data_IF_094395666486
#
_entry.id   IF_094395666486
#
_cell.length_a   1.000
_cell.length_b   1.000
_cell.length_c   1.000
_cell.angle_alpha   90.00
_cell.angle_beta   90.00
_cell.angle_gamma   90.00
#
_symmetry.space_group_name_H-M   'P 1'
#
loop_
_entity.id
_entity.type
_entity.pdbx_description
1 polymer ?
#
# COMPACT_ATOMS: atom_id res chain seq x y z
N UNK A 1 11.39 -2.39 -1.15
CA UNK A 1 11.59 -3.51 -0.35
C UNK A 1 12.06 -3.16 0.86
N UNK A 2 13.52 -2.83 1.28
CA UNK A 2 13.72 -2.01 2.72
C UNK A 2 12.52 -1.20 3.21
N UNK A 3 11.84 0.02 2.71
CA UNK A 3 11.43 1.11 3.18
C UNK A 3 9.85 0.01 3.75
N UNK A 4 9.51 -0.95 2.57
CA UNK A 4 8.21 -1.64 2.96
C UNK A 4 8.83 -2.53 4.61
N UNK A 5 9.80 -3.13 4.81
CA UNK A 5 9.91 -3.54 6.13
C UNK A 5 10.11 -3.48 6.70
N UNK A 6 10.99 -2.18 6.71
CA UNK A 6 10.96 -1.08 7.79
C UNK A 6 9.56 -0.25 8.64
N UNK A 7 8.52 -0.13 7.62
CA UNK A 7 7.47 0.38 7.86
C UNK A 7 6.38 -0.71 8.94
N UNK A 8 6.44 -2.01 8.07
CA UNK A 8 5.88 -3.04 8.65
C UNK A 8 6.22 -3.07 10.17
N UNK A 9 7.71 -3.55 10.15
CA UNK A 9 8.22 -3.46 11.55
C UNK A 9 8.02 -2.32 12.70
N UNK A 10 8.17 -1.18 12.00
CA UNK A 10 7.72 0.43 13.10
C UNK A 10 6.14 0.12 13.11
N UNK A 11 5.62 -0.19 12.27
CA UNK A 11 4.06 -0.39 12.75
C UNK A 11 3.51 -1.13 13.62
N UNK A 12 4.09 -2.53 13.44
CA UNK A 12 4.01 -3.98 14.68
C UNK A 12 4.34 -3.75 15.41
N UNK A 13 5.51 -2.52 15.92
CA UNK A 13 6.35 -2.62 17.34
C UNK A 13 5.20 -1.08 18.12
N UNK A 14 4.79 -0.23 17.06
CA UNK A 14 3.82 0.70 17.55
C UNK A 14 2.45 -0.55 18.15
N UNK A 15 1.77 -1.24 17.33
CA UNK A 15 0.89 -2.04 18.15
C UNK A 15 1.00 -2.61 19.18
N UNK A 16 2.33 -3.16 19.73
CA UNK A 16 2.73 -3.76 20.98
C UNK A 16 2.42 -2.71 22.06
N UNK A 17 2.99 -1.48 21.78
CA UNK A 17 2.77 -0.18 22.35
C UNK A 17 1.18 0.14 22.64
N UNK A 18 0.68 0.30 21.65
CA UNK A 18 -1.06 0.49 21.81
C UNK A 18 -1.70 -0.36 22.77
N UNK A 19 -1.08 -1.95 23.06
CA UNK A 19 -1.90 -2.58 23.75
C UNK A 19 -2.47 -3.22 22.94
N UNK A 20 -3.00 -3.20 21.19
CA UNK A 20 -3.61 -3.68 20.55
C UNK A 20 -2.81 -5.30 20.23
N UNK A 21 -3.89 -6.43 19.63
CA UNK A 21 -3.59 -7.33 19.39
C UNK A 21 -2.94 -8.03 17.90
N UNK A 22 -1.62 -7.82 18.30
CA UNK A 22 -0.57 -8.10 16.76
C UNK A 22 -1.77 -9.30 15.58
N UNK A 23 -2.23 -10.47 16.42
CA UNK A 23 -2.71 -11.88 15.96
C UNK A 23 -3.70 -10.95 15.25
N UNK A 24 -4.38 -9.85 15.03
CA UNK A 24 -5.51 -9.15 14.29
C UNK A 24 -4.59 -9.02 13.25
N UNK A 25 -3.67 -8.62 12.82
CA UNK A 25 -2.81 -8.08 11.57
C UNK A 25 -1.54 -9.06 11.16
N UNK A 26 -2.01 -9.79 11.49
CA UNK A 26 -1.18 -11.03 10.61
C UNK A 26 -1.32 -11.31 8.91
N UNK A 27 -2.60 -11.65 9.03
CA UNK A 27 -3.60 -11.61 7.56
C UNK A 27 -2.62 -10.55 7.17
N UNK A 28 -2.82 -9.32 7.38
CA UNK A 28 -2.66 -8.14 6.55
C UNK A 28 -1.19 -8.12 6.29
N UNK A 29 -0.25 -8.61 7.39
CA UNK A 29 1.33 -7.97 7.17
C UNK A 29 1.54 -9.19 6.05
N UNK A 30 0.90 -10.25 6.32
CA UNK A 30 1.33 -11.48 5.82
C UNK A 30 1.11 -11.58 4.05
N UNK A 31 -0.25 -10.87 3.82
CA UNK A 31 -0.99 -10.95 2.80
C UNK A 31 0.45 -9.94 1.55
N UNK A 32 0.41 -8.29 2.49
CA UNK A 32 1.36 -7.32 1.68
C UNK A 32 2.31 -7.86 1.91
N UNK A 33 3.32 -8.47 2.75
CA UNK A 33 4.71 -8.80 2.21
C UNK A 33 4.60 -9.95 1.35
N UNK A 34 3.34 -10.55 1.05
CA UNK A 34 3.61 -11.51 -0.10
C UNK A 34 3.54 -10.13 -1.43
N UNK A 35 2.94 -9.85 -1.56
CA UNK A 35 2.44 -8.43 -2.59
C UNK A 35 4.46 -7.67 -2.98
N UNK A 36 4.50 -7.62 -1.60
CA UNK A 36 5.99 -7.38 -1.70
C UNK A 36 7.05 -8.07 -2.55
N UNK A 37 6.50 -9.34 -1.83
CA UNK A 37 8.08 -10.27 -2.48
C UNK A 37 8.29 -10.49 -3.24
N UNK A 38 6.52 -11.06 -4.35
CA UNK A 38 6.31 -11.06 -5.59
C UNK A 38 6.59 -10.10 -6.86
N UNK A 39 6.41 -8.66 -6.10
CA UNK A 39 6.41 -7.63 -7.08
C UNK A 39 7.73 -7.27 -7.35
N UNK A 40 8.88 -7.28 -6.01
CA UNK A 40 10.43 -7.42 -6.52
C UNK A 40 10.79 -8.63 -6.93
N UNK A 41 10.32 -10.27 -7.17
CA UNK A 41 10.73 -10.80 -7.56
C UNK A 41 10.38 -10.67 -9.04
N UNK A 42 9.21 -9.76 -9.80
CA UNK A 42 9.10 -9.72 -11.44
C UNK A 42 9.61 -8.56 -11.59
N UNK A 43 10.34 -8.01 -10.73
CA UNK A 43 10.65 -6.59 -10.84
C UNK A 43 12.43 -6.53 -11.52
N UNK A 44 12.56 -7.86 -10.87
CA UNK A 44 14.06 -7.81 -10.65
C UNK A 44 14.49 -8.89 -11.74
N UNK A 45 13.18 -9.38 -12.78
CA UNK A 45 13.52 -10.26 -14.16
C UNK A 45 12.91 -9.03 -14.84
N UNK A 46 12.07 -8.55 -15.19
CA UNK A 46 11.69 -7.19 -15.44
C UNK A 46 11.19 -5.75 -14.72
N UNK A 47 12.32 -5.27 -15.28
CA UNK A 47 11.85 -3.64 -14.35
C UNK A 47 10.86 -3.06 -14.83
N UNK A 48 10.35 -3.26 -16.29
CA UNK A 48 9.42 -2.67 -16.94
C UNK A 48 7.95 -3.16 -16.76
N UNK A 49 8.34 -4.31 -16.36
CA UNK A 49 7.20 -5.02 -15.82
C UNK A 49 6.32 -4.22 -14.89
N UNK A 50 4.69 -4.05 -15.04
CA UNK A 50 3.60 -2.45 -14.57
C UNK A 50 3.01 -3.86 -13.38
N UNK A 51 3.03 -4.71 -13.43
CA UNK A 51 2.68 -5.98 -12.60
C UNK A 51 3.39 -5.95 -11.17
N UNK A 52 4.64 -5.66 -11.49
CA UNK A 52 5.51 -5.84 -10.59
C UNK A 52 5.79 -4.60 -10.15
N UNK A 53 5.62 -3.63 -10.46
CA UNK A 53 5.54 -2.34 -9.61
C UNK A 53 4.34 -1.75 -9.02
N UNK A 54 3.18 -2.59 -9.74
CA UNK A 54 1.99 -2.06 -8.98
C UNK A 54 1.94 -3.14 -7.47
N UNK A 55 1.95 -4.07 -7.73
CA UNK A 55 2.44 -5.28 -6.16
C UNK A 55 3.50 -4.33 -5.48
N UNK A 56 4.69 -4.21 -5.88
CA UNK A 56 5.53 -2.88 -5.30
C UNK A 56 5.00 -1.77 -4.20
N UNK A 57 3.98 -1.23 -5.31
CA UNK A 57 3.72 0.45 -5.13
C UNK A 57 2.01 0.32 -3.61
N UNK A 58 1.52 -1.38 -3.55
CA UNK A 58 0.67 -1.45 -2.93
C UNK A 58 0.72 -1.71 -1.77
N UNK A 59 2.48 -2.82 -1.79
CA UNK A 59 2.74 -3.22 -0.65
C UNK A 59 3.33 -1.91 0.35
N UNK A 60 3.92 -0.90 -0.30
CA UNK A 60 4.63 0.49 0.17
C UNK A 60 3.46 1.03 0.46
N UNK A 61 2.33 1.37 -0.22
CA UNK A 61 1.21 2.17 0.62
C UNK A 61 0.28 1.76 1.50
N UNK A 62 0.18 0.37 1.81
CA UNK A 62 -0.34 -0.41 2.69
C UNK A 62 0.42 -0.34 3.72
N UNK A 63 1.68 -0.32 3.71
CA UNK A 63 2.68 -0.51 4.81
C UNK A 63 2.51 1.14 5.53
N UNK A 64 2.82 1.99 4.24
CA UNK A 64 2.73 3.48 4.89
C UNK A 64 1.44 3.77 5.68
N UNK A 65 0.15 3.14 5.14
CA UNK A 65 -0.61 3.10 5.63
C UNK A 65 -1.35 3.23 7.53
N UNK A 66 -0.88 1.80 7.23
CA UNK A 66 -0.97 0.68 8.61
C UNK A 66 -0.42 1.85 9.53
N UNK A 67 1.25 1.91 9.23
CA UNK A 67 2.25 2.94 10.23
C UNK A 67 1.30 3.84 10.63
N UNK A 68 1.00 4.71 9.74
CA UNK A 68 -0.18 6.19 10.26
C UNK A 68 -0.99 6.13 10.90
N UNK A 69 -1.84 4.57 10.89
CA UNK A 69 -2.93 4.36 11.61
C UNK A 69 -2.36 4.38 13.21
N UNK A 70 -1.50 3.22 13.47
CA UNK A 70 -0.68 2.80 15.00
C UNK A 70 -0.40 4.13 15.13
N UNK A 71 0.89 5.17 14.39
CA UNK A 71 1.06 6.25 15.04
C UNK A 71 -0.02 7.55 15.50
N UNK A 72 -1.11 7.29 14.83
CA UNK A 72 -2.04 8.17 15.18
C UNK A 72 -2.70 8.24 16.55
N UNK A 73 -3.04 6.61 16.62
CA UNK A 73 -3.47 6.62 17.91
C UNK A 73 -2.35 6.57 18.90
N UNK A 74 -1.40 6.21 18.72
CA UNK A 74 -0.18 6.54 19.63
C UNK A 74 -0.03 8.05 20.21
N UNK A 75 -0.21 8.78 19.49
CA UNK A 75 0.03 10.23 19.54
C UNK A 75 -1.46 10.43 20.36
N UNK A 76 -2.94 10.54 19.92
CA UNK A 76 -3.63 10.50 20.90
C UNK A 76 -3.96 10.33 21.87
N UNK A 77 -3.64 8.93 22.34
CA UNK A 77 -3.52 8.53 23.59
C UNK A 77 -2.71 9.44 24.58
N UNK A 78 -1.55 9.78 23.70
CA UNK A 78 -0.55 10.74 24.58
C UNK A 78 -0.76 12.21 24.89
N UNK A 79 -2.07 12.32 24.32
CA UNK A 79 -3.04 13.70 24.20
C UNK A 79 -2.08 14.79 23.35
N UNK A 80 -1.72 14.31 22.29
CA UNK A 80 -1.45 15.12 21.11
C UNK A 80 -2.31 15.53 20.37
N UNK A 81 -2.70 16.87 19.85
CA UNK A 81 -3.73 17.28 18.70
C UNK A 81 -3.07 18.26 17.85
N UNK A 82 -2.80 17.88 17.20
CA UNK A 82 -2.06 18.85 15.75
C UNK A 82 -2.11 18.34 14.26
N UNK A 83 -1.72 19.26 12.90
CA UNK A 83 -1.94 18.71 12.15
C UNK A 83 -1.06 17.79 11.06
N UNK A 84 -0.22 16.97 12.25
CA UNK A 84 0.43 15.62 11.66
C UNK A 84 -0.77 14.36 12.09
N UNK A 85 -1.75 14.90 13.39
CA UNK A 85 -2.34 13.80 13.73
C UNK A 85 -3.63 13.70 12.67
N UNK A 86 -4.01 14.67 12.14
CA UNK A 86 -4.50 14.54 11.08
C UNK A 86 -4.30 14.12 9.67
N UNK A 87 -3.05 14.43 9.30
CA UNK A 87 -2.59 13.79 8.19
C UNK A 87 -2.38 11.88 8.24
N UNK A 88 -1.42 11.97 9.79
CA UNK A 88 -1.64 10.22 9.73
C UNK A 88 -2.69 9.76 9.72
N UNK A 89 -3.70 10.38 10.28
CA UNK A 89 -5.22 9.66 10.20
C UNK A 89 -5.68 9.25 8.47
N UNK A 90 -5.73 10.55 7.98
CA UNK A 90 -6.28 10.60 6.66
C UNK A 90 -5.47 10.11 5.40
N UNK A 91 -3.65 9.36 6.15
CA UNK A 91 -2.82 8.61 5.42
C UNK A 91 -3.68 7.20 5.42
N UNK A 92 -4.11 6.93 7.22
CA UNK A 92 -4.73 5.59 7.43
C UNK A 92 -5.95 5.36 6.80
N UNK A 93 -6.75 6.39 6.76
CA UNK A 93 -8.45 6.14 6.18
C UNK A 93 -8.41 6.21 5.21
N UNK A 94 -7.48 6.61 3.71
CA UNK A 94 -7.12 6.87 2.22
C UNK A 94 -6.03 5.76 1.71
N UNK A 95 -5.37 5.60 2.70
CA UNK A 95 -3.98 5.42 2.27
C UNK A 95 -3.71 3.42 1.75
N UNK A 96 -4.39 2.93 2.81
CA UNK A 96 -4.60 1.95 1.69
C UNK A 96 -5.61 1.39 0.38
N UNK A 97 -6.72 2.42 0.46
CA UNK A 97 -7.69 2.73 -0.94
C UNK A 97 -6.64 2.85 -1.91
N UNK A 98 -5.27 4.18 -2.00
CA UNK A 98 -4.36 4.27 -2.78
C UNK A 98 -3.56 2.80 -3.01
N UNK A 99 -3.77 2.09 -2.43
CA UNK A 99 -2.74 0.78 -2.22
C UNK A 99 -3.53 -0.41 -3.02
N UNK A 100 -4.77 -0.68 -2.88
CA UNK A 100 -5.12 -1.77 -3.18
C UNK A 100 -6.10 -1.16 -4.56
N UNK A 101 -6.67 -0.06 -4.62
CA UNK A 101 -7.30 -0.47 -6.39
C UNK A 101 -6.20 0.06 -7.24
N UNK A 102 -5.00 0.50 -7.25
CA UNK A 102 -4.77 0.92 -8.45
C UNK A 102 -3.48 -1.27 -8.81
N UNK A 103 -4.08 -1.69 -7.33
CA UNK A 103 -3.26 -3.16 -8.15
C UNK A 103 -4.89 -3.96 -8.46
N UNK A 104 -5.89 -3.72 -7.96
CA UNK A 104 -7.14 -4.44 -8.36
C UNK A 104 -7.57 -3.80 -10.07
N UNK A 105 -7.46 -2.28 -10.21
CA UNK A 105 -7.79 -2.30 -11.48
C UNK A 105 -6.65 -2.52 -12.34
N UNK A 106 -5.64 -1.99 -12.22
CA UNK A 106 -4.76 -2.08 -13.28
C UNK A 106 -4.52 -3.71 -13.66
N UNK A 107 -4.55 -4.83 -12.67
CA UNK A 107 -3.56 -5.93 -12.72
C UNK A 107 -4.76 -6.39 -13.56
N UNK A 108 -5.99 -6.63 -14.01
CA UNK A 108 -6.55 -7.56 -14.84
C UNK A 108 -6.17 -6.71 -16.70
N UNK A 109 -6.15 -5.58 -16.64
CA UNK A 109 -5.37 -5.08 -17.85
C UNK A 109 -4.31 -5.54 -18.76
N UNK A 110 -3.13 -5.64 -17.47
CA UNK A 110 -2.37 -5.58 -17.75
C UNK A 110 -1.61 -7.37 -17.89
N UNK A 111 -2.59 -8.49 -17.07
CA UNK A 111 -2.22 -9.70 -17.33
C UNK A 111 -2.02 -10.03 -18.98
N UNK A 112 -1.91 -10.89 -19.07
CA UNK A 112 -0.39 -11.45 -18.31
C UNK A 112 0.76 -11.27 -18.93
N UNK A 113 1.27 -10.80 -19.48
CA UNK A 113 2.63 -9.93 -19.47
C UNK A 113 3.29 -8.83 -18.90
N UNK A 114 2.29 -8.14 -18.04
CA UNK A 114 2.58 -7.17 -17.24
C UNK A 114 3.14 -5.78 -18.51
N UNK A 115 2.15 -5.57 -19.73
CA UNK A 115 2.27 -4.75 -20.61
C UNK A 115 1.18 -4.91 -21.21
N UNK A 116 0.96 -3.60 -21.40
CA UNK A 116 -1.06 -2.91 -22.08
C UNK A 116 -1.12 -4.26 -23.73
N UNK A 117 -2.00 -4.53 -23.62
CA UNK A 117 -2.16 -5.27 -24.70
C UNK A 117 -2.11 -4.67 -26.45
N UNK A 118 -2.32 -3.14 -26.52
CA UNK A 118 -2.78 -2.65 -27.15
C UNK A 118 -2.92 -0.87 -26.75
N UNK A 119 -2.79 -0.19 -27.71
CA UNK A 119 -2.55 1.36 -27.57
C UNK A 119 -4.08 1.72 -27.46
N UNK A 120 -5.01 0.95 -27.59
CA UNK A 120 -6.31 0.61 -27.19
C UNK A 120 -6.74 1.02 -25.99
N UNK A 121 -6.23 0.57 -25.17
CA UNK A 121 -6.12 0.40 -23.70
C UNK A 121 -5.81 1.51 -22.66
N UNK A 122 -4.70 2.48 -23.47
CA UNK A 122 -4.22 3.72 -23.04
C UNK A 122 -5.61 4.58 -22.28
N UNK A 123 -6.70 4.89 -23.13
CA UNK A 123 -7.79 5.68 -22.60
C UNK A 123 -8.22 4.99 -21.36
N UNK A 124 -8.29 3.71 -21.10
CA UNK A 124 -8.84 3.01 -20.36
C UNK A 124 -7.75 2.89 -18.69
N UNK A 125 -6.72 3.00 -19.16
CA UNK A 125 -5.84 3.55 -18.23
C UNK A 125 -6.12 4.17 -17.69
N UNK A 126 -5.78 5.46 -18.81
CA UNK A 126 -6.19 7.49 -18.27
C UNK A 126 -7.22 7.93 -17.46
N UNK A 127 -8.61 6.82 -17.77
CA UNK A 127 -9.59 6.65 -16.70
C UNK A 127 -9.78 6.08 -15.96
N UNK A 128 -9.00 4.73 -15.54
CA UNK A 128 -8.89 4.80 -13.90
C UNK A 128 -7.64 5.49 -13.06
N UNK A 129 -6.58 5.99 -14.09
CA UNK A 129 -5.93 7.18 -13.20
C UNK A 129 -6.34 8.14 -12.75
N UNK A 130 -7.13 8.88 -13.87
CA UNK A 130 -8.00 9.82 -13.07
C UNK A 130 -9.24 9.76 -12.40
N UNK A 131 -9.87 9.00 -12.25
CA UNK A 131 -11.10 8.17 -11.56
C UNK A 131 -10.09 7.96 -10.11
N UNK A 132 -8.78 7.06 -9.61
CA UNK A 132 -8.12 7.22 -8.83
C UNK A 132 -7.25 8.74 -8.61
N UNK A 133 -7.56 9.32 -9.19
CA UNK A 133 -7.06 11.19 -8.77
C UNK A 133 -8.50 12.09 -8.07
N UNK A 134 -9.58 11.17 -8.20
CA UNK A 134 -10.45 12.12 -7.87
C UNK A 134 -11.38 11.39 -6.11
N UNK A 135 -10.83 10.04 -6.62
CA UNK A 135 -11.30 9.46 -4.85
C UNK A 135 -10.13 10.07 -3.97
#
# INVERSE_FOLDING_TARGET
>A
MAVFFGFAVIGSTVVVANGESVAAQVPYIVAFTMFGIVGALIVSRDHRNVIGLMLLYGALMTSSSFMGGELTTWLVERGHAGPLVVVLALMNNFGWLFGILPVVFILPVVFPDGHLPSRRWRPYLVFILAFLSVI
#
